data_IF_530885689806
#
_entry.id   IF_530885689806
#
_cell.length_a   1.000
_cell.length_b   1.000
_cell.length_c   1.000
_cell.angle_alpha   90.00
_cell.angle_beta   90.00
_cell.angle_gamma   90.00
#
_symmetry.space_group_name_H-M   'P 1'
#
loop_
_entity.id
_entity.type
_entity.pdbx_description
1 polymer ?
#
# COMPACT_ATOMS: atom_id res chain seq x y z
N UNK A 1 65.81 -27.18 4.39
CA UNK A 1 65.67 -27.50 6.21
C UNK A 1 64.27 -27.34 5.53
N UNK A 2 63.46 -28.12 6.31
CA UNK A 2 61.43 -28.31 6.29
C UNK A 2 61.03 -27.89 7.05
N UNK A 3 60.00 -26.94 7.18
CA UNK A 3 59.22 -26.62 8.28
C UNK A 3 57.36 -26.48 7.43
N UNK A 4 56.71 -27.16 7.85
CA UNK A 4 55.22 -27.19 6.96
C UNK A 4 54.22 -26.02 7.84
N UNK A 5 53.21 -26.06 7.75
CA UNK A 5 51.67 -25.55 8.13
C UNK A 5 51.80 -24.01 7.29
N UNK A 6 50.49 -23.88 7.01
CA UNK A 6 49.31 -24.86 7.12
C UNK A 6 48.13 -23.90 6.34
N UNK A 7 47.11 -24.69 5.12
CA UNK A 7 46.22 -23.70 5.08
C UNK A 7 45.81 -22.57 4.35
N UNK A 8 44.99 -22.79 2.92
CA UNK A 8 44.92 -21.45 1.85
C UNK A 8 44.93 -21.80 0.70
N UNK A 9 44.08 -21.80 -0.13
CA UNK A 9 43.94 -21.97 -1.29
C UNK A 9 44.15 -23.35 -2.83
N UNK A 10 42.96 -23.65 -2.37
CA UNK A 10 42.49 -24.75 -3.40
C UNK A 10 41.29 -24.09 -4.13
N UNK A 11 41.69 -23.39 -5.32
CA UNK A 11 41.30 -22.20 -6.28
C UNK A 11 41.81 -23.23 -7.51
N UNK A 12 40.85 -24.03 -7.93
CA UNK A 12 40.89 -24.66 -9.43
C UNK A 12 39.83 -25.45 -9.95
N UNK A 13 38.81 -25.59 -11.06
CA UNK A 13 38.28 -26.01 -12.02
C UNK A 13 37.16 -27.49 -11.40
N UNK A 14 36.04 -26.83 -11.37
CA UNK A 14 35.05 -28.51 -11.76
C UNK A 14 34.17 -27.37 -12.68
N UNK A 15 34.21 -28.03 -13.68
CA UNK A 15 33.10 -27.15 -15.03
C UNK A 15 31.57 -27.40 -14.53
N UNK A 16 31.06 -26.41 -13.93
CA UNK A 16 29.49 -26.15 -14.02
C UNK A 16 29.34 -26.77 -15.17
N UNK A 17 28.65 -27.54 -15.64
CA UNK A 17 27.56 -27.67 -17.23
C UNK A 17 26.80 -26.93 -16.99
N UNK A 18 26.32 -25.49 -17.41
CA UNK A 18 25.31 -24.51 -17.45
C UNK A 18 24.42 -25.39 -18.62
N UNK A 19 23.16 -25.96 -18.41
CA UNK A 19 22.54 -26.38 -18.97
C UNK A 19 21.64 -24.95 -18.65
N UNK A 20 21.33 -23.99 -20.13
CA UNK A 20 21.12 -23.40 -20.86
C UNK A 20 19.41 -23.85 -20.99
N UNK A 21 18.41 -23.68 -19.50
CA UNK A 21 16.98 -23.44 -19.10
C UNK A 21 17.22 -22.05 -19.75
N UNK A 22 16.37 -22.03 -21.59
CA UNK A 22 15.42 -21.03 -21.51
C UNK A 22 14.44 -20.55 -20.91
N UNK A 23 14.30 -19.51 -20.88
CA UNK A 23 13.41 -18.29 -20.18
C UNK A 23 12.03 -19.01 -21.08
N UNK A 24 11.28 -19.92 -21.62
CA UNK A 24 9.97 -20.01 -21.75
C UNK A 24 9.12 -19.48 -21.21
N UNK A 25 9.36 -17.88 -22.27
CA UNK A 25 7.89 -17.55 -21.51
C UNK A 25 6.44 -17.55 -22.17
N UNK A 26 6.13 -19.09 -21.37
CA UNK A 26 4.26 -19.10 -21.89
C UNK A 26 3.68 -18.45 -21.26
N UNK A 27 3.23 -17.17 -22.12
CA UNK A 27 2.39 -16.72 -21.98
C UNK A 27 1.06 -17.66 -21.42
N UNK A 28 1.23 -18.49 -20.59
CA UNK A 28 -0.30 -19.84 -20.09
C UNK A 28 -1.18 -18.73 -19.93
N UNK A 29 -2.26 -18.19 -20.84
CA UNK A 29 -3.71 -17.86 -20.31
C UNK A 29 -4.00 -19.06 -19.37
N UNK A 30 -3.93 -17.71 -18.33
CA UNK A 30 -4.46 -18.61 -16.94
C UNK A 30 -5.97 -19.81 -17.03
N UNK A 31 -5.98 -20.92 -16.53
CA UNK A 31 -7.05 -22.01 -16.58
C UNK A 31 -8.17 -21.55 -16.37
N UNK A 32 -9.20 -21.62 -17.57
CA UNK A 32 -10.46 -21.06 -17.27
C UNK A 32 -11.14 -21.22 -16.09
N UNK A 33 -10.98 -21.88 -15.20
CA UNK A 33 -11.16 -22.25 -14.01
C UNK A 33 -11.01 -21.54 -13.01
N UNK A 34 -9.33 -21.54 -13.02
CA UNK A 34 -8.69 -19.90 -12.07
C UNK A 34 -9.89 -18.86 -12.13
N UNK A 35 -10.02 -18.51 -13.94
CA UNK A 35 -10.42 -17.18 -14.47
C UNK A 35 -12.06 -17.18 -13.48
N UNK A 36 -12.37 -18.56 -13.60
CA UNK A 36 -14.06 -18.70 -12.79
C UNK A 36 -14.12 -18.65 -11.19
N UNK A 37 -12.69 -18.95 -10.52
CA UNK A 37 -12.92 -18.87 -9.42
C UNK A 37 -12.45 -17.25 -8.81
N UNK A 38 -11.55 -16.97 -9.68
CA UNK A 38 -11.38 -15.35 -9.42
C UNK A 38 -12.51 -14.38 -9.36
N UNK A 39 -12.77 -14.88 -10.46
CA UNK A 39 -14.55 -14.26 -10.69
C UNK A 39 -15.54 -14.29 -9.55
N UNK A 40 -15.65 -15.26 -9.04
CA UNK A 40 -16.51 -15.67 -7.88
C UNK A 40 -15.90 -15.25 -6.40
N UNK A 41 -14.64 -14.94 -6.37
CA UNK A 41 -13.82 -14.41 -5.25
C UNK A 41 -13.80 -12.85 -5.45
N UNK A 42 -14.55 -11.88 -6.29
CA UNK A 42 -14.26 -10.63 -6.18
C UNK A 42 -15.50 -10.45 -7.29
N UNK A 43 -17.11 -10.71 -7.02
CA UNK A 43 -17.97 -10.58 -7.79
C UNK A 43 -18.55 -8.78 -8.04
N UNK A 44 -18.06 -7.86 -6.82
CA UNK A 44 -18.29 -6.79 -6.93
C UNK A 44 -16.82 -6.04 -6.60
N UNK A 45 -16.27 -4.93 -7.24
CA UNK A 45 -14.71 -4.85 -6.88
C UNK A 45 -15.35 -3.07 -5.95
N UNK A 46 -16.18 -2.32 -6.54
CA UNK A 46 -17.20 -0.94 -5.96
C UNK A 46 -18.24 -1.25 -4.78
N UNK A 47 -17.98 -0.69 -3.61
CA UNK A 47 -19.09 -0.65 -2.80
C UNK A 47 -19.81 0.68 -2.86
N UNK A 48 -20.88 0.36 -3.32
CA UNK A 48 -21.83 1.59 -3.70
C UNK A 48 -22.34 1.98 -3.00
N UNK A 49 -22.96 1.77 -1.60
CA UNK A 49 -23.46 2.09 -0.50
C UNK A 49 -23.16 1.73 1.30
N UNK A 50 -24.20 2.32 2.03
CA UNK A 50 -23.43 1.66 3.41
C UNK A 50 -24.06 0.30 3.32
N UNK A 51 -25.46 -0.30 2.92
CA UNK A 51 -25.96 -1.55 3.08
C UNK A 51 -24.91 -2.28 2.38
N UNK A 52 -24.05 -2.09 1.11
CA UNK A 52 -23.36 -3.26 0.30
C UNK A 52 -21.69 -2.97 1.34
N UNK A 53 -21.26 -1.80 2.02
CA UNK A 53 -20.59 -1.75 2.76
C UNK A 53 -20.48 -2.53 4.12
N UNK A 54 -21.65 -2.93 4.76
CA UNK A 54 -21.62 -3.43 6.20
C UNK A 54 -22.19 -5.21 5.30
N UNK A 55 -22.80 -5.34 4.14
CA UNK A 55 -22.67 -6.82 4.09
C UNK A 55 -21.48 -7.21 3.76
N UNK A 56 -20.35 -6.41 3.36
CA UNK A 56 -18.93 -7.24 3.46
C UNK A 56 -18.35 -7.56 4.35
N UNK A 57 -18.91 -7.20 5.67
CA UNK A 57 -18.26 -7.63 7.24
C UNK A 57 -18.92 -8.70 7.66
N UNK A 58 -18.20 -9.37 8.47
CA UNK A 58 -18.03 -10.51 9.40
C UNK A 58 -19.07 -9.86 11.00
N UNK A 59 -20.34 -9.17 11.19
CA UNK A 59 -20.99 -8.72 12.17
C UNK A 59 -21.40 -9.12 13.08
N UNK A 60 -21.40 -10.60 13.32
CA UNK A 60 -21.15 -11.76 14.16
C UNK A 60 -19.64 -11.79 14.99
N UNK A 61 -18.90 -10.90 14.65
CA UNK A 61 -17.52 -11.32 15.15
C UNK A 61 -17.82 -10.54 16.52
N UNK A 62 -16.77 -10.92 17.49
CA UNK A 62 -16.90 -10.71 18.72
C UNK A 62 -16.17 -9.17 18.78
N UNK A 63 -17.34 -7.72 19.50
CA UNK A 63 -17.32 -6.44 19.78
C UNK A 63 -17.90 -6.04 18.14
N UNK A 64 -18.51 -6.70 17.53
CA UNK A 64 -18.96 -5.72 16.69
C UNK A 64 -20.52 -5.84 17.22
N UNK A 65 -21.50 -6.49 17.91
CA UNK A 65 -22.33 -5.77 18.49
C UNK A 65 -23.38 -4.82 18.18
N UNK A 66 -22.37 -3.66 18.73
CA UNK A 66 -23.55 -2.19 18.50
C UNK A 66 -23.41 -1.76 17.02
N UNK A 67 -22.68 -2.56 16.54
CA UNK A 67 -22.71 -2.27 14.69
C UNK A 67 -23.61 -3.18 13.90
N UNK A 68 -23.62 -4.12 14.55
CA UNK A 68 -24.71 -5.41 13.69
C UNK A 68 -25.95 -4.58 14.42
N UNK A 69 -26.52 -4.49 15.24
CA UNK A 69 -27.88 -3.37 16.10
C UNK A 69 -27.77 -2.27 14.87
N UNK A 70 -26.97 -1.49 14.84
CA UNK A 70 -26.68 -0.51 14.00
C UNK A 70 -27.33 -0.43 12.46
N UNK A 71 -26.97 -1.87 12.31
CA UNK A 71 -26.73 -2.04 10.90
C UNK A 71 -28.83 -2.80 10.63
N UNK A 72 -28.79 -3.23 11.22
CA UNK A 72 -30.03 -4.48 11.44
C UNK A 72 -31.39 -3.14 11.66
N UNK A 73 -30.83 -2.25 12.28
CA UNK A 73 -31.97 -1.05 12.48
C UNK A 73 -32.03 -0.29 11.07
N UNK A 74 -31.16 -0.72 10.49
CA UNK A 74 -30.67 0.73 8.95
C UNK A 74 -30.05 1.93 9.38
N UNK A 75 -29.59 2.10 10.59
CA UNK A 75 -28.94 3.40 11.29
C UNK A 75 -27.75 3.67 10.25
N UNK A 76 -27.14 3.46 9.45
CA UNK A 76 -25.76 3.31 8.94
C UNK A 76 -24.98 4.57 9.50
N UNK A 77 -25.26 5.63 9.67
CA UNK A 77 -24.39 6.75 10.38
C UNK A 77 -23.96 6.17 11.73
N UNK A 78 -25.13 5.76 12.51
CA UNK A 78 -25.14 5.37 14.11
C UNK A 78 -23.47 3.68 13.80
N UNK A 79 -24.17 3.49 12.65
CA UNK A 79 -23.18 1.65 12.09
C UNK A 79 -21.55 2.35 11.92
N UNK A 80 -21.75 3.21 11.62
CA UNK A 80 -20.11 3.84 11.38
C UNK A 80 -19.10 4.73 12.17
N UNK A 81 -20.19 5.06 13.13
CA UNK A 81 -19.66 5.80 14.52
C UNK A 81 -18.91 4.08 15.25
N UNK A 82 -19.84 3.46 15.65
CA UNK A 82 -19.51 2.02 16.49
C UNK A 82 -18.95 1.13 16.01
N UNK A 83 -18.38 0.94 14.02
CA UNK A 83 -17.42 0.80 13.68
C UNK A 83 -16.06 1.37 13.85
N UNK A 84 -16.13 2.69 14.19
CA UNK A 84 -14.67 3.43 14.30
C UNK A 84 -14.16 3.14 16.00
N UNK A 85 -15.61 2.65 16.99
CA UNK A 85 -14.97 2.82 18.09
C UNK A 85 -14.74 1.05 18.38
N UNK A 86 -15.76 0.48 17.77
CA UNK A 86 -14.85 -1.35 17.50
C UNK A 86 -13.45 -0.91 17.74
N UNK A 87 -13.00 -0.44 16.02
CA UNK A 87 -11.17 -0.97 15.84
C UNK A 87 -10.63 0.35 17.34
N UNK A 88 -10.99 1.55 17.52
CA UNK A 88 -10.45 2.09 18.78
C UNK A 88 -10.10 1.41 20.41
N UNK A 89 -11.08 0.59 20.35
CA UNK A 89 -11.45 -0.69 21.45
C UNK A 89 -10.59 -2.21 21.34
N UNK A 90 -10.61 -2.08 19.72
CA UNK A 90 -9.75 -3.22 19.59
C UNK A 90 -8.62 -3.56 19.95
N UNK A 91 -7.99 -5.08 20.30
CA UNK A 91 -6.90 -4.88 20.98
C UNK A 91 -5.87 -6.12 20.09
N UNK A 92 -7.00 -6.90 19.49
CA UNK A 92 -6.22 -8.40 19.05
C UNK A 92 -6.74 -8.83 17.37
N UNK A 93 -6.02 -8.87 16.31
CA UNK A 93 -4.72 -9.35 16.36
C UNK A 93 -3.35 -7.99 17.52
N UNK A 94 -2.18 -7.81 17.33
CA UNK A 94 -1.34 -6.92 18.00
C UNK A 94 -0.99 -6.34 16.37
N UNK A 95 -0.48 -5.36 16.13
CA UNK A 95 0.36 -4.94 14.73
C UNK A 95 1.78 -4.41 15.66
N UNK A 96 2.94 -3.90 14.82
CA UNK A 96 3.92 -4.18 15.31
C UNK A 96 4.14 -2.42 15.94
N UNK A 97 3.12 -1.59 15.69
CA UNK A 97 2.94 -0.54 16.26
C UNK A 97 1.26 -0.07 16.59
N UNK A 98 1.00 -0.13 17.88
CA UNK A 98 -0.74 -0.26 17.87
C UNK A 98 -0.81 1.11 18.30
N UNK A 99 -2.20 1.52 17.93
CA UNK A 99 -2.61 3.06 17.92
C UNK A 99 -2.97 3.28 19.73
N UNK A 100 -3.05 2.31 20.62
CA UNK A 100 -3.43 2.63 21.93
C UNK A 100 -2.01 2.99 22.84
N UNK A 101 -0.89 2.32 21.99
CA UNK A 101 0.73 3.08 22.41
C UNK A 101 1.16 4.66 22.04
N UNK A 102 0.13 5.00 21.13
CA UNK A 102 0.47 6.57 21.52
C UNK A 102 0.69 6.97 22.52
N UNK A 103 1.38 7.87 22.40
CA UNK A 103 2.03 9.08 23.82
C UNK A 103 0.79 9.61 24.22
N UNK A 104 0.56 9.83 25.47
CA UNK A 104 -1.31 11.28 25.22
C UNK A 104 -0.55 12.58 24.86
N UNK A 105 0.56 12.81 25.52
CA UNK A 105 1.25 13.96 24.82
C UNK A 105 2.08 13.56 23.96
N UNK A 106 2.35 14.72 22.71
CA UNK A 106 3.48 15.08 21.95
C UNK A 106 4.69 14.60 22.37
N UNK A 107 5.47 13.89 21.45
CA UNK A 107 7.37 13.69 22.32
C UNK A 107 7.99 14.82 22.02
N UNK A 108 7.24 15.63 20.92
CA UNK A 108 8.36 17.03 20.06
C UNK A 108 7.86 17.62 19.07
N UNK A 109 7.87 18.58 18.95
CA UNK A 109 7.64 19.33 17.54
C UNK A 109 8.27 18.27 16.04
N UNK A 110 7.09 18.98 15.43
CA UNK A 110 7.49 18.24 14.07
C UNK A 110 8.87 18.22 13.56
N UNK A 111 9.18 19.26 13.39
CA UNK A 111 10.46 20.09 13.33
C UNK A 111 11.92 19.13 14.27
N UNK A 112 11.63 18.71 15.13
CA UNK A 112 12.84 18.02 15.59
C UNK A 112 12.75 16.78 15.16
N UNK A 113 11.72 15.66 14.50
CA UNK A 113 12.04 14.36 13.75
C UNK A 113 12.39 14.32 12.77
N UNK A 114 13.49 13.79 12.14
CA UNK A 114 14.13 13.19 11.03
C UNK A 114 13.49 13.27 9.73
N UNK A 115 12.34 12.79 10.28
CA UNK A 115 11.67 12.72 8.82
C UNK A 115 10.73 14.34 8.37
N UNK A 116 11.11 15.17 9.35
CA UNK A 116 10.38 16.17 8.94
C UNK A 116 10.53 16.93 7.90
N UNK A 117 11.75 17.14 6.89
CA UNK A 117 12.02 17.46 5.93
C UNK A 117 11.12 16.81 4.39
N UNK A 118 10.96 15.31 4.94
CA UNK A 118 10.12 14.62 3.69
C UNK A 118 8.91 14.81 4.02
N UNK A 119 8.34 14.89 5.30
CA UNK A 119 6.57 15.32 5.78
C UNK A 119 6.63 16.67 4.85
N UNK A 120 7.35 17.58 5.08
CA UNK A 120 6.79 18.80 4.84
C UNK A 120 7.06 18.56 2.84
N UNK A 121 7.96 18.18 2.44
CA UNK A 121 7.52 17.74 0.36
C UNK A 121 5.91 16.89 0.08
N UNK A 122 5.67 15.90 1.46
CA UNK A 122 4.45 15.16 1.01
C UNK A 122 3.32 15.86 1.22
N UNK A 123 3.59 16.79 2.29
CA UNK A 123 2.44 18.00 2.32
C UNK A 123 1.97 19.11 1.08
N UNK A 124 3.48 19.24 0.13
CA UNK A 124 3.68 19.93 -0.55
C UNK A 124 3.25 19.28 -2.00
N UNK A 125 2.77 18.06 -2.06
CA UNK A 125 2.40 17.43 -3.22
C UNK A 125 3.63 16.94 -3.75
N UNK A 126 5.24 16.87 -2.99
CA UNK A 126 6.51 16.73 -4.09
C UNK A 126 7.26 15.19 -3.68
N UNK A 127 7.18 14.88 -4.47
CA UNK A 127 7.36 13.29 -4.70
C UNK A 127 9.12 13.04 -5.57
N UNK A 128 9.11 11.92 -4.99
CA UNK A 128 11.23 11.68 -5.61
C UNK A 128 11.13 10.56 -5.26
N UNK A 129 11.58 9.71 -6.68
CA UNK A 129 12.14 8.18 -6.47
C UNK A 129 12.66 7.83 -7.97
N UNK A 130 13.81 7.05 -7.43
CA UNK A 130 15.05 6.55 -8.44
C UNK A 130 15.89 7.79 -8.92
N UNK A 131 16.15 8.90 -8.42
CA UNK A 131 16.66 9.99 -9.21
C UNK A 131 15.70 10.63 -9.90
N UNK A 132 14.14 10.73 -9.91
CA UNK A 132 13.16 11.59 -10.36
C UNK A 132 12.18 12.46 -9.20
N UNK A 133 12.21 13.11 -9.40
CA UNK A 133 11.50 14.44 -9.01
C UNK A 133 9.97 14.98 -9.75
N UNK A 134 9.01 14.71 -9.03
CA UNK A 134 7.98 15.39 -9.45
C UNK A 134 7.26 16.54 -8.35
N UNK A 135 6.70 18.03 -9.18
CA UNK A 135 5.51 18.32 -7.82
C UNK A 135 4.25 18.75 -8.75
N UNK A 136 3.23 17.84 -8.09
CA UNK A 136 2.14 17.93 -8.17
C UNK A 136 1.21 19.43 -8.39
N UNK A 137 1.56 20.73 -7.53
CA UNK A 137 0.39 21.50 -6.67
C UNK A 137 -0.38 21.00 -5.97
N UNK A 138 -1.64 21.48 -6.30
CA UNK A 138 -2.44 20.98 -5.04
C UNK A 138 -3.36 19.65 -5.39
N UNK A 139 -3.30 18.57 -6.73
CA UNK A 139 -4.07 17.94 -6.87
C UNK A 139 -2.86 16.78 -7.93
N UNK A 140 -2.71 15.63 -6.59
CA UNK A 140 -1.52 14.50 -7.22
C UNK A 140 -2.29 14.05 -8.71
N UNK A 141 -1.42 13.71 -9.38
CA UNK A 141 -2.31 12.91 -10.72
C UNK A 141 -1.78 11.48 -10.50
N UNK A 142 -2.54 10.34 -9.80
CA UNK A 142 -2.00 9.20 -9.48
C UNK A 142 -1.96 8.33 -10.96
N UNK A 143 -2.29 8.81 -12.10
CA UNK A 143 -1.83 8.30 -13.08
C UNK A 143 -0.67 9.04 -14.12
N UNK A 144 0.06 9.42 -13.56
CA UNK A 144 1.20 10.13 -13.67
C UNK A 144 2.32 9.28 -14.70
N UNK A 145 2.50 9.50 -16.03
CA UNK A 145 3.43 8.90 -17.17
C UNK A 145 4.30 9.86 -17.39
N UNK A 146 5.24 9.95 -16.91
CA UNK A 146 5.61 11.47 -18.07
C UNK A 146 6.53 10.90 -19.14
N UNK A 147 6.64 9.61 -19.34
CA UNK A 147 7.78 8.94 -20.33
C UNK A 147 6.56 8.10 -20.97
N UNK A 148 7.34 7.76 -22.34
CA UNK A 148 6.39 7.00 -23.54
C UNK A 148 7.79 5.79 -23.94
N UNK A 149 7.79 4.69 -23.61
CA UNK A 149 8.73 3.19 -24.53
C UNK A 149 8.39 3.96 -26.41
N UNK A 150 9.73 3.40 -26.69
CA UNK A 150 10.32 3.32 -28.59
C UNK A 150 8.29 3.35 -29.31
N UNK A 151 7.53 2.29 -28.62
CA UNK A 151 6.38 1.91 -29.30
C UNK A 151 5.46 2.74 -28.81
N UNK A 152 5.83 3.95 -28.56
CA UNK A 152 4.55 5.05 -27.62
C UNK A 152 3.68 4.54 -26.63
N UNK A 153 3.94 3.49 -26.18
CA UNK A 153 3.22 2.81 -24.75
C UNK A 153 3.85 3.93 -23.35
N UNK A 154 2.80 4.25 -22.16
CA UNK A 154 3.33 5.20 -21.21
C UNK A 154 4.75 4.04 -20.66
N UNK A 155 5.56 4.53 -20.27
CA UNK A 155 6.66 3.64 -19.19
C UNK A 155 5.96 3.61 -18.08
N UNK A 156 5.59 2.22 -17.88
CA UNK A 156 4.98 1.64 -16.79
C UNK A 156 6.19 1.29 -15.71
N UNK A 157 6.97 1.86 -15.51
CA UNK A 157 8.38 1.79 -14.84
C UNK A 157 8.79 2.64 -14.09
N UNK A 158 8.20 3.94 -14.24
CA UNK A 158 8.57 5.40 -13.90
C UNK A 158 8.93 5.10 -12.58
N UNK A 159 10.06 5.30 -12.18
CA UNK A 159 10.19 4.99 -10.57
C UNK A 159 9.01 6.11 -9.50
N UNK A 160 9.20 7.08 -9.78
CA UNK A 160 7.93 8.14 -9.03
C UNK A 160 6.25 7.50 -9.19
N UNK A 161 6.18 7.14 -10.04
CA UNK A 161 4.97 6.64 -10.56
C UNK A 161 4.66 5.21 -9.43
N UNK A 162 5.68 4.42 -9.22
CA UNK A 162 5.78 3.12 -8.33
C UNK A 162 5.69 3.85 -6.59
N UNK A 163 6.60 5.04 -6.59
CA UNK A 163 6.51 5.32 -5.50
C UNK A 163 5.08 5.90 -4.80
N UNK A 164 4.27 7.02 -5.44
CA UNK A 164 3.37 6.92 -5.42
C UNK A 164 2.03 5.82 -5.11
N UNK A 165 2.22 5.25 -6.07
CA UNK A 165 1.02 4.18 -5.73
C UNK A 165 0.92 2.76 -4.72
N UNK A 166 2.57 3.23 -4.40
CA UNK A 166 2.46 2.22 -2.94
C UNK A 166 2.64 2.63 -1.87
N UNK A 167 2.27 3.95 -2.13
CA UNK A 167 1.91 4.61 -0.12
C UNK A 167 3.18 4.49 0.89
N UNK A 168 4.39 4.22 0.34
CA UNK A 168 5.39 4.02 1.06
C UNK A 168 5.56 5.60 1.96
N UNK A 169 5.50 6.26 1.40
CA UNK A 169 5.58 7.21 1.89
C UNK A 169 4.42 7.88 3.40
N UNK A 170 3.37 7.48 3.31
CA UNK A 170 2.19 7.50 3.88
C UNK A 170 2.52 7.32 5.69
N UNK A 171 3.96 6.52 5.75
CA UNK A 171 4.34 6.04 6.76
C UNK A 171 5.03 7.00 7.55
N UNK A 172 5.85 8.27 6.70
CA UNK A 172 6.36 8.98 6.92
C UNK A 172 5.36 10.49 7.83
N UNK A 173 4.06 10.57 6.86
CA UNK A 173 3.12 11.22 7.69
C UNK A 173 2.50 10.44 9.14
N UNK A 174 2.67 9.45 9.59
CA UNK A 174 2.41 8.42 10.56
C UNK A 174 3.02 9.05 11.19
N UNK A 175 4.43 8.95 11.19
CA UNK A 175 5.72 9.46 12.00
C UNK A 175 5.57 10.57 12.66
N UNK A 176 5.04 11.61 11.40
CA UNK A 176 5.58 12.67 12.39
C UNK A 176 4.25 13.34 12.64
N UNK A 177 2.56 12.46 12.63
CA UNK A 177 1.52 12.73 13.27
C UNK A 177 1.95 12.39 14.24
N UNK A 178 2.58 10.90 14.70
CA UNK A 178 2.63 10.01 16.46
C UNK A 178 3.70 10.84 17.24
N UNK A 179 4.65 11.62 16.51
CA UNK A 179 6.14 12.22 17.09
C UNK A 179 5.22 13.28 18.03
N UNK A 180 4.39 14.27 17.18
CA UNK A 180 4.26 15.62 17.21
C UNK A 180 2.76 16.02 17.44
N UNK A 181 1.73 15.13 17.00
CA UNK A 181 0.34 15.34 17.18
C UNK A 181 -0.43 16.68 16.16
N UNK A 182 0.29 16.69 15.28
CA UNK A 182 0.45 17.88 14.34
C UNK A 182 -0.77 17.27 13.22
N UNK A 183 -1.58 17.60 13.36
CA UNK A 183 -2.62 17.25 12.57
C UNK A 183 -2.75 17.32 11.06
N UNK A 184 -2.16 18.37 10.67
CA UNK A 184 -1.79 18.25 9.46
C UNK A 184 -1.00 17.35 8.53
N UNK A 185 -0.65 16.35 9.32
CA UNK A 185 0.21 15.29 8.94
C UNK A 185 -1.19 14.10 8.92
N UNK A 186 -2.40 13.75 9.64
CA UNK A 186 -3.06 13.20 9.78
C UNK A 186 -3.91 13.36 8.78
N UNK A 187 -4.34 14.61 8.64
CA UNK A 187 -5.58 15.29 7.18
C UNK A 187 -5.04 15.13 5.55
N UNK A 188 -3.95 15.44 6.07
CA UNK A 188 -3.04 14.92 4.78
C UNK A 188 -3.10 13.18 4.36
N UNK A 189 -2.74 12.43 5.02
CA UNK A 189 -2.94 11.19 5.26
C UNK A 189 -4.33 11.00 4.60
N UNK A 190 -5.36 11.19 5.26
CA UNK A 190 -7.03 11.43 4.95
C UNK A 190 -7.41 11.64 3.58
N UNK A 191 -6.58 12.56 3.13
CA UNK A 191 -6.97 13.21 2.07
C UNK A 191 -6.11 12.42 0.75
N UNK A 192 -5.02 11.66 0.66
CA UNK A 192 -4.53 11.22 -0.27
C UNK A 192 -4.84 9.87 -0.21
N UNK A 193 -4.93 8.88 0.78
CA UNK A 193 -6.24 8.08 0.79
C UNK A 193 -7.60 7.77 0.22
N UNK A 194 -8.26 9.27 0.12
CA UNK A 194 -9.54 9.43 0.38
C UNK A 194 -9.63 9.69 -1.54
N UNK A 195 -8.64 10.70 -1.60
CA UNK A 195 -8.82 11.31 -3.19
C UNK A 195 -8.04 9.98 -4.47
N UNK A 196 -7.21 9.16 -3.65
CA UNK A 196 -6.92 8.20 -4.69
C UNK A 196 -7.47 7.12 -5.13
N UNK A 197 -8.57 6.37 -3.86
CA UNK A 197 -9.51 5.93 -3.93
C UNK A 197 -10.71 6.24 -4.71
N UNK A 198 -11.23 7.94 -4.92
CA UNK A 198 -12.13 8.57 -5.55
C UNK A 198 -11.92 8.78 -6.75
N UNK A 199 -10.33 9.02 -7.19
CA UNK A 199 -10.25 9.40 -8.49
C UNK A 199 -9.54 8.09 -9.05
N UNK A 200 -9.40 6.70 -8.45
CA UNK A 200 -8.59 5.75 -9.13
C UNK A 200 -9.51 4.23 -8.70
N UNK A 201 -11.03 4.43 -9.16
CA UNK A 201 -12.10 3.28 -8.76
C UNK A 201 -11.63 2.01 -9.06
N UNK A 202 -11.44 0.73 -8.32
CA UNK A 202 -11.21 -0.52 -8.64
C UNK A 202 -11.47 -0.90 -10.20
N UNK A 203 -11.18 -1.22 -11.57
CA UNK A 203 -11.50 -1.97 -12.16
C UNK A 203 -12.14 -3.43 -12.14
N UNK A 204 -12.90 -4.24 -12.85
CA UNK A 204 -13.83 -5.27 -12.88
C UNK A 204 -12.82 -6.50 -13.60
N UNK A 205 -11.74 -6.14 -13.77
CA UNK A 205 -10.78 -7.07 -14.28
C UNK A 205 -9.40 -6.65 -14.46
N UNK A 206 -8.73 -7.17 -13.90
CA UNK A 206 -6.93 -7.20 -14.53
C UNK A 206 -6.88 -6.16 -15.42
N UNK A 207 -6.40 -5.16 -15.65
CA UNK A 207 -5.74 -3.85 -16.83
C UNK A 207 -4.56 -3.88 -16.72
N UNK A 208 -3.83 -4.50 -17.29
CA UNK A 208 -2.32 -4.12 -18.12
C UNK A 208 -1.88 -2.60 -17.94
N UNK A 209 -0.47 -2.45 -17.65
CA UNK A 209 -0.34 -1.16 -18.12
C UNK A 209 -0.77 -0.14 -17.19
N UNK A 210 -1.16 -0.47 -16.13
CA UNK A 210 -1.95 1.20 -15.59
C UNK A 210 -0.92 1.39 -14.21
N UNK A 211 -1.07 2.46 -13.80
CA UNK A 211 0.10 3.21 -12.54
C UNK A 211 -0.43 2.88 -11.23
N UNK A 212 -2.17 2.38 -11.31
CA UNK A 212 -3.09 2.27 -9.96
C UNK A 212 -2.80 0.93 -9.42
N UNK A 213 -3.41 0.01 -10.67
CA UNK A 213 -4.07 -1.15 -10.46
C UNK A 213 -3.20 -2.38 -11.12
N UNK A 214 -1.68 -1.91 -11.55
CA UNK A 214 -0.41 -2.62 -11.62
C UNK A 214 -0.73 -4.09 -10.48
N UNK A 215 -0.55 -5.11 -10.47
CA UNK A 215 -0.12 -6.55 -9.83
C UNK A 215 0.74 -5.95 -8.22
N UNK A 216 1.72 -5.15 -8.77
CA UNK A 216 2.85 -4.78 -7.89
C UNK A 216 1.70 -3.47 -6.86
N UNK A 217 1.75 -2.49 -7.77
CA UNK A 217 0.84 -1.52 -6.57
C UNK A 217 -0.62 -1.70 -6.40
N UNK A 218 -1.23 -2.58 -6.91
CA UNK A 218 -2.60 -3.28 -6.34
C UNK A 218 -2.24 -3.73 -4.84
N UNK A 219 -0.71 -4.71 -4.78
CA UNK A 219 -0.64 -5.51 -4.01
C UNK A 219 0.56 -5.27 -2.30
N UNK A 220 1.05 -4.37 -2.76
CA UNK A 220 2.42 -3.93 -2.07
C UNK A 220 1.06 -3.00 -0.80
N UNK A 221 0.14 -2.52 -0.63
CA UNK A 221 -0.79 -2.03 -0.54
C UNK A 221 -1.33 -2.86 1.04
N UNK A 222 -1.99 -4.06 0.26
CA UNK A 222 -2.23 -5.14 1.14
C UNK A 222 -1.45 -5.61 2.03
N UNK A 223 0.04 -5.69 1.85
CA UNK A 223 0.84 -6.48 2.94
C UNK A 223 1.99 -5.73 3.63
N UNK A 224 1.54 -4.53 3.79
CA UNK A 224 2.11 -3.67 4.90
C UNK A 224 3.33 -3.36 4.66
N UNK A 225 4.04 -2.68 4.24
CA UNK A 225 4.81 -1.45 4.55
C UNK A 225 4.91 -0.58 5.35
N UNK A 226 3.35 -0.43 6.12
CA UNK A 226 2.94 0.25 7.00
C UNK A 226 3.41 0.22 8.30
#
# INVERSE_FOLDING_TARGET
MVLRGGEGHFVTRLMLLVLLVAPVCVSAAHPPELREMARQIVPKVAIESDAEFFAAWDLDHPGMEAVKAAVEAGEFPAAKIALKQYFLDRREPPWKRNHWEMPPEPQGLATEHSSYPAGEKILAHQFEGGGFEVDFGEKIDWNYFPKLLADGKPDTEYPVTHYINRFGHLNTLGYLYWHSHDERYAREFVYQVTDHVQSNPAPEGYIPYTSVWSRLTACIPLVGIW
#
